data_IF_722421584566
#
_entry.id   IF_722421584566
#
_cell.length_a   1.000
_cell.length_b   1.000
_cell.length_c   1.000
_cell.angle_alpha   90.00
_cell.angle_beta   90.00
_cell.angle_gamma   90.00
#
_symmetry.space_group_name_H-M   'P 1'
#
loop_
_entity.id
_entity.type
_entity.pdbx_description
1 polymer ?
#
# COMPACT_ATOMS: atom_id res chain seq x y z
N UNK A 1 46.82 -28.68 15.02
CA UNK A 1 45.73 -27.55 14.45
C UNK A 1 44.97 -28.06 13.45
N UNK A 2 44.71 -29.67 12.99
CA UNK A 2 43.73 -30.24 12.60
C UNK A 2 42.35 -30.48 13.07
N UNK A 3 42.67 -30.34 14.26
CA UNK A 3 41.76 -31.12 15.58
C UNK A 3 41.00 -29.59 16.15
N UNK A 4 41.51 -28.69 16.17
CA UNK A 4 40.80 -27.03 16.23
C UNK A 4 40.14 -27.06 15.15
N UNK A 5 40.34 -27.65 13.98
CA UNK A 5 39.74 -27.22 12.84
C UNK A 5 38.05 -28.26 12.90
N UNK A 6 38.56 -29.82 12.81
CA UNK A 6 37.44 -30.33 13.32
C UNK A 6 36.61 -29.68 14.33
N UNK A 7 37.13 -29.04 15.78
CA UNK A 7 36.07 -29.07 16.48
C UNK A 7 34.93 -27.83 15.63
N UNK A 8 35.56 -26.86 15.23
CA UNK A 8 34.91 -25.26 14.75
C UNK A 8 33.53 -25.88 13.84
N UNK A 9 34.02 -26.81 12.69
CA UNK A 9 33.39 -27.06 11.96
C UNK A 9 32.22 -27.85 11.99
N UNK A 10 32.67 -28.61 13.36
CA UNK A 10 31.22 -29.76 14.25
C UNK A 10 30.68 -28.71 14.79
N UNK A 11 31.15 -27.54 15.68
CA UNK A 11 30.06 -26.27 16.30
C UNK A 11 29.49 -25.89 15.01
N UNK A 12 29.67 -25.86 14.07
CA UNK A 12 29.56 -25.04 12.74
C UNK A 12 28.01 -25.75 12.16
N UNK A 13 28.38 -26.68 12.13
CA UNK A 13 27.32 -28.18 10.97
C UNK A 13 26.35 -28.11 12.64
N UNK A 14 26.59 -28.12 14.25
CA UNK A 14 25.60 -28.04 14.49
C UNK A 14 24.86 -26.95 15.05
N UNK A 15 25.51 -25.60 14.93
CA UNK A 15 24.83 -24.41 14.75
C UNK A 15 23.72 -24.22 13.08
N UNK A 16 24.40 -24.31 11.96
CA UNK A 16 23.40 -24.84 10.98
C UNK A 16 22.83 -26.04 10.91
N UNK A 17 22.58 -26.89 11.76
CA UNK A 17 21.45 -28.12 11.87
C UNK A 17 20.25 -27.39 12.74
N UNK A 18 20.17 -25.96 13.33
CA UNK A 18 19.25 -25.17 14.22
C UNK A 18 19.15 -24.04 13.79
N UNK A 19 19.31 -23.79 12.92
CA UNK A 19 19.09 -22.65 11.89
C UNK A 19 18.09 -23.36 11.08
N UNK A 20 16.76 -22.67 10.76
CA UNK A 20 15.74 -23.26 9.86
C UNK A 20 16.21 -23.11 8.48
N UNK A 21 16.50 -24.36 7.58
CA UNK A 21 16.64 -23.71 6.68
C UNK A 21 15.62 -24.48 5.61
N UNK A 22 14.59 -23.41 6.05
CA UNK A 22 13.36 -23.56 4.70
C UNK A 22 13.67 -22.53 3.61
N UNK A 23 14.10 -22.94 2.88
CA UNK A 23 14.49 -22.26 1.51
C UNK A 23 13.59 -22.15 0.42
N UNK A 24 12.61 -22.94 0.87
CA UNK A 24 11.58 -23.89 -0.33
C UNK A 24 10.09 -22.86 0.05
N UNK A 25 10.13 -22.32 1.19
CA UNK A 25 8.79 -22.06 1.95
C UNK A 25 8.71 -20.30 1.06
N UNK A 26 7.99 -20.18 0.35
CA UNK A 26 7.74 -18.63 -0.41
C UNK A 26 7.22 -17.86 0.77
N UNK A 27 7.73 -16.64 1.76
CA UNK A 27 7.27 -16.42 2.32
C UNK A 27 5.96 -16.14 3.14
N UNK A 28 5.17 -16.78 3.69
CA UNK A 28 4.12 -16.89 4.10
C UNK A 28 3.71 -15.55 4.38
N UNK A 29 3.56 -14.69 3.45
CA UNK A 29 3.02 -13.79 3.26
C UNK A 29 1.77 -13.41 4.65
N UNK A 30 1.64 -12.99 5.39
CA UNK A 30 0.63 -13.14 6.36
C UNK A 30 -0.13 -11.92 5.90
N UNK A 31 -1.53 -12.30 5.44
CA UNK A 31 -2.52 -12.06 4.98
C UNK A 31 -3.41 -11.05 6.28
N UNK A 32 -3.60 -9.65 6.51
CA UNK A 32 -3.92 -9.12 7.64
C UNK A 32 -5.61 -8.84 6.63
N UNK A 33 -6.12 -9.20 7.81
CA UNK A 33 -8.02 -8.78 7.55
C UNK A 33 -8.17 -7.91 7.96
N UNK A 34 -8.39 -6.41 7.10
CA UNK A 34 -8.55 -5.16 7.12
C UNK A 34 -10.50 -4.92 7.36
N UNK A 35 -11.09 -5.82 7.68
CA UNK A 35 -12.31 -5.23 7.17
C UNK A 35 -12.85 -4.40 8.29
N UNK A 36 -12.26 -4.79 9.65
CA UNK A 36 -12.75 -3.96 11.20
C UNK A 36 -12.05 -2.64 10.91
N UNK A 37 -11.10 -2.67 10.84
CA UNK A 37 -10.16 -1.55 10.47
C UNK A 37 -10.89 -0.33 9.15
N UNK A 38 -11.09 -1.19 7.91
CA UNK A 38 -11.99 -0.56 6.88
C UNK A 38 -13.25 0.43 7.68
N UNK A 39 -14.06 -0.73 8.12
CA UNK A 39 -15.53 -0.38 8.35
C UNK A 39 -15.21 1.11 9.37
N UNK A 40 -14.21 0.72 10.35
CA UNK A 40 -13.82 1.93 10.99
C UNK A 40 -13.63 3.55 10.75
N UNK A 41 -12.53 3.05 9.40
CA UNK A 41 -12.38 4.07 8.90
C UNK A 41 -13.40 4.99 8.12
N UNK A 42 -14.39 3.87 7.32
CA UNK A 42 -14.96 4.36 6.64
C UNK A 42 -16.47 5.62 7.80
N UNK A 43 -16.31 5.36 8.85
CA UNK A 43 -17.04 5.76 10.11
C UNK A 43 -16.32 6.92 10.56
N UNK A 44 -14.92 7.27 10.49
CA UNK A 44 -14.80 8.12 11.13
C UNK A 44 -13.71 9.51 10.40
N UNK A 45 -13.64 9.05 9.06
CA UNK A 45 -12.76 9.74 8.48
C UNK A 45 -13.79 10.45 7.61
N UNK A 46 -13.35 11.87 7.40
CA UNK A 46 -14.35 12.99 6.69
C UNK A 46 -14.63 13.13 5.16
N UNK A 47 -14.44 11.74 4.25
CA UNK A 47 -13.67 11.49 3.29
C UNK A 47 -13.98 10.00 2.90
N UNK A 48 -14.89 10.03 1.65
CA UNK A 48 -15.13 8.37 1.29
C UNK A 48 -13.81 7.33 1.27
N UNK A 49 -13.59 6.39 1.99
CA UNK A 49 -12.01 5.73 2.24
C UNK A 49 -12.12 4.54 0.73
N UNK A 50 -11.00 4.52 0.45
CA UNK A 50 -10.58 3.54 -1.03
C UNK A 50 -10.07 2.27 -0.72
N UNK A 51 -10.78 1.41 -0.70
CA UNK A 51 -10.89 0.11 -0.68
C UNK A 51 -10.34 -1.11 -2.13
N UNK A 52 -10.05 -1.89 -2.50
CA UNK A 52 -10.28 -2.54 -3.73
C UNK A 52 -11.42 -3.75 -3.07
N UNK A 53 -11.81 -3.79 -4.61
CA UNK A 53 -12.43 -4.81 -4.36
C UNK A 53 -13.05 -5.68 -5.68
N UNK A 54 -12.85 -7.07 -5.75
CA UNK A 54 -12.89 -7.85 -7.23
C UNK A 54 -10.90 -8.18 -7.20
N UNK A 55 -10.26 -7.36 -6.30
CA UNK A 55 -8.50 -8.25 -6.49
C UNK A 55 -8.70 -10.00 -6.69
N UNK A 56 -7.95 -10.19 -7.49
CA UNK A 56 -7.66 -11.80 -7.10
C UNK A 56 -7.22 -11.88 -5.94
N UNK A 57 -7.45 -13.55 -6.10
CA UNK A 57 -6.88 -13.80 -4.44
C UNK A 57 -5.23 -13.60 -4.10
N UNK A 58 -4.43 -13.20 -5.47
CA UNK A 58 -3.34 -13.63 -5.41
C UNK A 58 -2.51 -12.60 -4.80
N UNK A 59 -3.33 -10.76 -4.46
CA UNK A 59 -3.18 -9.65 -3.94
C UNK A 59 -3.44 -10.37 -2.39
N UNK A 60 -2.37 -10.04 -1.66
CA UNK A 60 -2.18 -10.73 -0.32
C UNK A 60 -2.29 -9.03 0.53
N UNK A 61 -3.01 -8.47 0.82
CA UNK A 61 -2.98 -7.31 2.08
C UNK A 61 -2.17 -8.29 3.14
N UNK A 62 -1.42 -6.84 3.21
CA UNK A 62 -0.22 -7.08 4.30
C UNK A 62 -0.30 -5.95 5.65
N UNK A 63 -0.93 -5.19 5.52
CA UNK A 63 -0.94 -3.89 6.48
C UNK A 63 -1.90 -2.85 6.25
N UNK A 64 -2.71 -2.19 7.60
CA UNK A 64 -3.65 -1.70 7.58
C UNK A 64 -3.78 -0.85 8.69
N UNK A 65 -3.88 0.86 8.79
CA UNK A 65 -3.94 1.52 9.65
C UNK A 65 -4.84 2.82 9.28
N UNK A 66 -5.46 2.94 10.19
CA UNK A 66 -6.28 4.18 10.08
C UNK A 66 -5.85 5.50 11.27
N UNK A 67 -5.53 6.68 11.44
CA UNK A 67 -5.32 7.56 11.99
C UNK A 67 -6.03 8.82 12.15
N UNK A 68 -7.50 8.55 12.31
CA UNK A 68 -7.86 10.23 12.68
C UNK A 68 -7.40 10.98 13.13
N UNK A 69 -6.31 11.14 14.33
CA UNK A 69 -5.56 12.04 14.93
C UNK A 69 -4.77 12.60 13.49
N UNK A 70 -4.25 12.02 12.80
CA UNK A 70 -2.96 12.57 11.91
C UNK A 70 -3.55 12.55 10.75
N UNK A 71 -4.58 13.43 10.43
CA UNK A 71 -4.84 14.12 9.04
C UNK A 71 -5.84 12.78 8.43
N UNK A 72 -6.69 12.44 9.18
CA UNK A 72 -7.58 11.08 8.85
C UNK A 72 -6.66 10.28 7.47
N UNK A 73 -5.36 9.68 8.28
CA UNK A 73 -4.57 9.05 7.16
C UNK A 73 -4.99 7.38 7.04
N UNK A 74 -5.49 7.33 6.10
CA UNK A 74 -5.72 5.64 5.74
C UNK A 74 -4.63 5.20 5.04
N UNK A 75 -4.64 3.71 4.97
CA UNK A 75 -3.27 2.98 4.55
C UNK A 75 -4.23 1.68 4.82
N UNK A 76 -3.47 1.24 3.67
CA UNK A 76 -4.04 -0.21 3.06
C UNK A 76 -3.11 -0.58 2.45
N UNK A 77 -1.86 -1.22 2.34
CA UNK A 77 -0.70 -2.19 2.05
C UNK A 77 -0.69 -3.48 1.34
N UNK A 78 -0.73 -4.03 0.32
CA UNK A 78 -0.48 -5.05 -0.42
C UNK A 78 0.62 -5.58 -0.73
N UNK A 79 0.81 -6.85 -1.34
CA UNK A 79 2.01 -7.68 -2.66
C UNK A 79 0.92 -8.21 -3.35
N UNK A 80 1.43 -7.50 -4.49
CA UNK A 80 1.23 -8.25 -5.81
C UNK A 80 1.06 -9.68 -6.28
N UNK A 81 0.61 -10.24 -7.36
CA UNK A 81 1.27 -11.67 -6.80
C UNK A 81 2.59 -11.99 -7.64
N UNK A 82 3.56 -11.22 -7.64
CA UNK A 82 5.31 -11.55 -7.99
C UNK A 82 5.93 -10.95 -6.51
N UNK A 83 5.07 -10.94 -5.38
CA UNK A 83 5.85 -9.84 -4.53
C UNK A 83 6.11 -8.82 -4.66
N UNK A 84 5.15 -7.91 -5.53
CA UNK A 84 6.03 -6.58 -5.62
C UNK A 84 4.74 -5.35 -4.62
N UNK A 85 5.35 -4.47 -3.76
CA UNK A 85 4.30 -3.96 -2.75
C UNK A 85 3.55 -2.97 -3.46
N UNK A 86 2.20 -2.30 -3.39
CA UNK A 86 1.51 -2.00 -3.48
C UNK A 86 0.35 -1.20 -2.17
N UNK A 87 0.61 -0.45 -2.09
CA UNK A 87 -0.49 0.66 -0.88
C UNK A 87 -0.85 1.80 -1.43
N UNK A 88 -2.45 1.63 -1.13
CA UNK A 88 -3.50 3.11 -1.21
C UNK A 88 -3.18 3.44 0.38
N UNK A 89 -3.19 4.54 -0.22
CA UNK A 89 -3.04 5.84 0.51
C UNK A 89 -4.25 6.91 0.50
N UNK A 90 -4.27 7.54 2.16
CA UNK A 90 -5.57 8.81 1.83
C UNK A 90 -4.83 9.43 2.92
N UNK A 91 -5.45 11.09 2.33
CA UNK A 91 -5.23 11.42 3.65
C UNK A 91 -5.99 13.22 3.17
N UNK A 92 -6.26 13.84 4.43
CA UNK A 92 -6.88 15.45 4.07
C UNK A 92 -5.40 16.48 4.29
N UNK A 93 -4.28 15.74 4.77
CA UNK A 93 -2.90 16.51 4.52
C UNK A 93 -2.74 17.25 3.82
N UNK A 94 -2.11 18.70 3.15
CA UNK A 94 -1.37 18.96 2.23
C UNK A 94 -0.97 18.54 1.43
N UNK A 95 -1.37 17.71 0.25
CA UNK A 95 -1.05 17.26 -1.12
C UNK A 95 0.04 16.74 -1.18
N UNK A 96 0.81 18.25 -1.52
CA UNK A 96 2.16 17.83 -2.04
C UNK A 96 3.13 17.24 -0.68
N UNK A 97 2.87 17.49 0.64
CA UNK A 97 3.43 16.70 1.52
C UNK A 97 2.81 15.35 1.45
N UNK A 98 1.71 15.21 1.69
CA UNK A 98 1.56 13.97 1.53
C UNK A 98 2.05 12.61 0.43
N UNK A 99 1.39 13.46 -0.85
CA UNK A 99 2.47 12.69 -1.69
C UNK A 99 3.99 12.48 -2.02
N UNK A 100 5.04 13.31 -1.11
CA UNK A 100 6.03 13.21 -1.11
C UNK A 100 6.21 12.20 -0.16
N UNK A 101 5.71 11.93 1.13
CA UNK A 101 5.39 11.16 1.98
C UNK A 101 5.48 9.54 1.35
N UNK A 102 4.12 9.77 1.11
CA UNK A 102 3.49 8.10 0.53
C UNK A 102 3.76 7.71 -0.91
N UNK A 103 4.68 8.73 -1.54
CA UNK A 103 5.84 8.13 -2.79
C UNK A 103 6.83 7.93 -2.61
N UNK A 104 7.42 8.28 -1.49
CA UNK A 104 8.75 8.57 -0.48
C UNK A 104 9.81 8.97 -1.62
N UNK A 105 9.26 10.34 -1.86
CA UNK A 105 9.91 11.48 -2.68
C UNK A 105 9.90 11.49 -4.08
N UNK A 106 8.82 10.70 -5.27
CA UNK A 106 8.33 10.87 -6.21
C UNK A 106 7.54 12.16 -7.10
N UNK A 107 8.29 12.42 -8.08
CA UNK A 107 7.72 13.40 -9.09
C UNK A 107 6.66 13.74 -10.01
N UNK A 108 6.35 14.28 -9.99
CA UNK A 108 4.86 14.61 -10.86
C UNK A 108 5.84 14.53 -12.09
N UNK A 109 5.00 13.93 -12.99
CA UNK A 109 4.95 13.55 -14.28
C UNK A 109 4.14 14.18 -15.31
N UNK A 110 4.09 14.36 -16.86
CA UNK A 110 3.16 14.94 -17.48
C UNK A 110 2.17 13.90 -17.89
N UNK A 111 2.48 12.67 -17.38
CA UNK A 111 1.72 11.58 -17.57
C UNK A 111 0.23 11.22 -16.91
N UNK A 112 -0.86 11.83 -17.65
CA UNK A 112 -2.16 11.52 -16.96
C UNK A 112 -2.93 9.53 -17.44
N UNK A 113 -3.53 9.27 -16.52
CA UNK A 113 -4.51 7.93 -16.90
C UNK A 113 -5.93 8.13 -16.61
N UNK A 114 -6.55 7.66 -17.21
CA UNK A 114 -8.26 7.20 -16.67
C UNK A 114 -8.16 6.24 -16.08
N UNK A 115 -8.61 5.70 -15.01
CA UNK A 115 -8.62 4.60 -14.21
C UNK A 115 -10.22 4.88 -13.14
N UNK A 116 -10.87 3.86 -13.73
CA UNK A 116 -12.30 3.40 -13.25
C UNK A 116 -12.90 5.26 -13.10
N UNK A 117 -12.99 5.53 -13.97
CA UNK A 117 -13.61 7.05 -14.33
C UNK A 117 -12.93 8.26 -13.82
N UNK A 118 -11.81 8.23 -13.27
CA UNK A 118 -11.35 9.35 -12.41
C UNK A 118 -9.67 9.33 -13.23
N UNK A 119 -9.43 10.48 -13.13
CA UNK A 119 -8.09 10.89 -13.52
C UNK A 119 -7.01 10.66 -12.94
N UNK A 120 -6.09 9.86 -12.89
CA UNK A 120 -4.87 9.95 -12.31
C UNK A 120 -3.47 10.06 -12.95
N UNK A 121 -2.89 11.08 -12.07
CA UNK A 121 -1.61 11.79 -12.70
C UNK A 121 -0.47 10.77 -11.86
N UNK A 122 1.17 10.55 -13.23
CA UNK A 122 1.92 9.24 -12.85
C UNK A 122 2.83 10.42 -11.80
N UNK A 123 3.25 9.32 -10.88
CA UNK A 123 4.57 10.25 -9.99
C UNK A 123 5.89 9.20 -10.45
N UNK A 124 6.99 9.59 -10.63
CA UNK A 124 8.38 8.31 -10.62
C UNK A 124 9.42 9.60 -9.94
N UNK A 125 10.37 8.43 -10.05
CA UNK A 125 11.70 9.08 -9.37
C UNK A 125 11.87 9.08 -7.83
N UNK A 126 11.09 8.73 -7.39
CA UNK A 126 11.32 8.60 -5.76
C UNK A 126 11.43 6.92 -5.24
N UNK A 127 11.05 6.36 -3.83
CA UNK A 127 11.44 5.22 -3.66
C UNK A 127 10.51 3.90 -4.60
N UNK A 128 9.17 4.92 -4.50
CA UNK A 128 8.15 4.36 -4.61
C UNK A 128 7.48 5.35 -6.28
N UNK A 129 7.34 4.43 -7.55
CA UNK A 129 6.07 5.02 -8.68
C UNK A 129 4.57 5.62 -7.85
N UNK A 130 3.94 5.82 -8.13
CA UNK A 130 2.85 6.38 -7.77
C UNK A 130 1.38 7.13 -8.83
N UNK A 131 0.18 6.83 -8.63
CA UNK A 131 -0.62 7.40 -9.60
C UNK A 131 -1.19 7.95 -8.31
N UNK A 132 -1.49 9.04 -8.82
CA UNK A 132 -1.83 10.26 -7.69
C UNK A 132 -3.45 10.85 -7.92
N UNK A 133 -4.10 10.83 -6.85
CA UNK A 133 -5.81 11.18 -7.52
C UNK A 133 -5.88 12.84 -6.63
N UNK A 134 -6.04 13.42 -6.78
CA UNK A 134 -5.96 15.12 -6.01
C UNK A 134 -7.45 14.97 -6.09
N UNK A 135 -8.29 15.52 -5.00
CA UNK A 135 -9.62 16.10 -4.25
C UNK A 135 -10.26 14.96 -4.76
N UNK A 136 -10.04 13.94 -4.12
CA UNK A 136 -10.85 12.66 -3.71
C UNK A 136 -11.76 12.89 -2.72
N UNK A 137 -12.82 13.33 -2.83
CA UNK A 137 -13.92 14.27 -1.96
C UNK A 137 -15.23 14.64 -2.95
N UNK A 138 -16.37 14.50 -2.96
CA UNK A 138 -17.57 14.54 -3.75
C UNK A 138 -18.30 15.65 -2.97
N UNK A 139 -18.88 16.80 -4.25
CA UNK A 139 -19.82 17.58 -3.86
C UNK A 139 -21.20 16.34 -3.87
N UNK A 140 -21.14 15.88 -3.01
CA UNK A 140 -21.82 15.00 -3.17
C UNK A 140 -23.03 15.50 -1.55
N UNK A 141 -24.42 16.06 -2.69
CA UNK A 141 -25.76 16.29 -2.27
C UNK A 141 -26.51 14.89 -1.84
N UNK A 142 -25.76 14.31 -1.38
CA UNK A 142 -26.66 13.05 -0.36
C UNK A 142 -26.65 13.48 0.51
N UNK A 143 -26.47 14.28 1.19
CA UNK A 143 -26.82 14.06 2.99
C UNK A 143 -26.41 15.66 3.25
N UNK A 144 -25.92 16.57 2.33
CA UNK A 144 -26.16 17.70 2.86
C UNK A 144 -24.44 18.84 3.44
N UNK A 145 -23.99 17.43 3.76
CA UNK A 145 -22.12 17.50 4.78
C UNK A 145 -21.56 17.46 3.35
N UNK A 146 -20.33 18.94 2.91
CA UNK A 146 -19.36 18.73 2.28
C UNK A 146 -18.30 17.97 2.45
N UNK A 147 -18.50 16.78 2.24
CA UNK A 147 -17.11 15.82 2.47
C UNK A 147 -15.67 16.95 2.01
N UNK A 148 -15.13 16.46 2.82
CA UNK A 148 -13.47 17.10 3.52
C UNK A 148 -13.14 16.35 1.82
N UNK A 149 -11.96 17.16 1.37
CA UNK A 149 -11.01 16.79 0.14
C UNK A 149 -9.95 15.95 1.01
N UNK A 150 -9.74 15.07 0.27
CA UNK A 150 -8.88 13.93 0.33
C UNK A 150 -7.72 14.02 -0.68
N UNK A 151 -6.44 13.68 -0.71
CA UNK A 151 -5.97 12.96 -1.69
C UNK A 151 -5.26 11.75 -1.66
N UNK A 152 -5.39 10.64 -2.78
CA UNK A 152 -5.29 9.18 -2.26
C UNK A 152 -4.45 8.92 -3.76
N UNK A 153 -3.38 8.72 -3.40
CA UNK A 153 -2.35 7.47 -3.55
C UNK A 153 -2.29 6.28 -3.44
N UNK A 154 -1.83 6.17 -5.02
CA UNK A 154 -1.52 4.11 -5.12
C UNK A 154 -0.29 4.16 -5.30
N UNK A 155 0.95 3.73 -4.85
CA UNK A 155 2.53 4.00 -4.33
C UNK A 155 3.18 2.63 -4.37
N UNK A 156 4.04 1.98 -4.74
CA UNK A 156 4.77 0.94 -4.26
C UNK A 156 5.88 1.21 -5.25
N UNK A 157 6.55 -0.27 -5.32
CA UNK A 157 7.94 -0.87 -5.47
C UNK A 157 6.89 -1.71 -7.12
N UNK A 158 5.89 -1.64 -7.39
CA UNK A 158 5.02 -2.52 -8.35
C UNK A 158 5.09 -1.38 -9.92
N UNK A 159 5.13 -2.29 -10.56
CA UNK A 159 4.47 -1.72 -11.99
C UNK A 159 3.51 -0.92 -12.39
N UNK A 160 3.76 0.15 -13.13
CA UNK A 160 2.64 1.37 -13.57
C UNK A 160 0.82 -0.02 -13.41
N UNK A 161 1.48 -0.86 -14.04
CA UNK A 161 0.03 -2.27 -14.75
C UNK A 161 -0.24 -2.66 -13.14
N UNK A 162 0.60 -2.55 -11.94
CA UNK A 162 -0.33 -2.87 -11.23
C UNK A 162 -0.50 -2.01 -10.41
N UNK A 163 -0.09 -1.22 -9.98
CA UNK A 163 -0.52 0.42 -9.19
C UNK A 163 -1.94 0.69 -10.33
N UNK A 164 -2.26 0.68 -11.76
CA UNK A 164 -3.03 0.71 -12.37
C UNK A 164 -4.48 -0.23 -11.87
N UNK A 165 -4.34 -1.54 -11.55
CA UNK A 165 -4.58 -2.40 -11.66
C UNK A 165 -5.54 -2.63 -10.13
N UNK A 166 -4.71 -1.88 -9.23
CA UNK A 166 -5.12 -1.32 -7.74
C UNK A 166 -6.16 -0.48 -8.13
N UNK A 167 -6.02 0.50 -8.76
CA UNK A 167 -6.45 1.88 -8.74
C UNK A 167 -7.82 1.64 -8.98
N UNK A 168 -7.69 0.77 -10.38
CA UNK A 168 -9.25 0.26 -11.06
C UNK A 168 -10.06 -0.45 -10.07
N UNK A 169 -9.46 -0.90 -9.06
CA UNK A 169 -10.39 -1.83 -8.05
C UNK A 169 -11.25 -1.24 -6.97
N UNK A 170 -10.51 -0.02 -6.82
CA UNK A 170 -10.87 0.84 -5.97
C UNK A 170 -12.65 1.85 -5.75
N UNK A 171 -13.30 1.24 -4.82
CA UNK A 171 -14.18 1.58 -3.91
C UNK A 171 -14.07 2.68 -3.29
N UNK A 172 -15.09 3.68 -2.94
CA UNK A 172 -14.85 4.67 -1.98
C UNK A 172 -16.09 5.17 -1.98
N UNK A 173 -16.18 4.47 -0.54
CA UNK A 173 -17.58 5.12 0.56
C UNK A 173 -17.21 5.55 1.73
#
# INVERSE_FOLDING_TARGET
MILSLAVIVLVGGVMWLFIPHDDDAEPDIKRVDYRVELLTARRAASYPVAAPEGLPEAWKPTSVRFRGDDFDRWHLGYHAPDGEYVAVEQSTEKPSRFIDEASQGARETEVTQEIGGRTWVRYTGGRYDALVLKDTGGTGEADGESAARATTVVAGTGSFGQLTKMAAALKME
#
